data_IF_533550584913
#
_entry.id   IF_533550584913
#
_cell.length_a   1.000
_cell.length_b   1.000
_cell.length_c   1.000
_cell.angle_alpha   90.00
_cell.angle_beta   90.00
_cell.angle_gamma   90.00
#
_symmetry.space_group_name_H-M   'P 1'
#
loop_
_entity.id
_entity.type
_entity.pdbx_description
1 polymer ?
#
# COMPACT_ATOMS: atom_id res chain seq x y z
N UNK A 1 -4.77 26.84 -0.95
CA UNK A 1 -3.64 27.11 -1.83
C UNK A 1 -3.31 25.85 -2.58
N UNK A 2 -2.90 26.03 -3.84
CA UNK A 2 -2.74 25.01 -4.82
C UNK A 2 -1.17 25.36 -5.05
N UNK A 3 -0.46 23.81 -4.89
CA UNK A 3 0.60 23.67 -5.27
C UNK A 3 0.97 23.73 -6.56
N UNK A 4 1.90 24.78 -7.52
CA UNK A 4 2.27 24.55 -8.74
C UNK A 4 3.45 23.69 -9.21
N UNK A 5 3.22 22.67 -9.96
CA UNK A 5 4.27 22.15 -10.89
C UNK A 5 5.73 22.85 -10.66
N UNK A 6 5.88 23.83 -10.71
CA UNK A 6 7.03 24.39 -10.51
C UNK A 6 7.52 24.88 -8.95
N UNK A 7 6.62 24.97 -8.49
CA UNK A 7 6.67 25.41 -6.88
C UNK A 7 7.45 24.01 -6.41
N UNK A 8 6.78 23.17 -6.78
CA UNK A 8 6.75 21.44 -6.37
C UNK A 8 8.23 21.18 -6.46
N UNK A 9 8.87 21.28 -7.86
CA UNK A 9 10.04 21.53 -8.80
C UNK A 9 10.69 21.76 -7.77
N UNK A 10 10.76 23.51 -7.35
CA UNK A 10 11.69 24.29 -6.63
C UNK A 10 11.87 23.53 -5.06
N UNK A 11 10.71 23.05 -4.33
CA UNK A 11 10.91 22.62 -3.05
C UNK A 11 11.97 21.19 -2.95
N UNK A 12 11.26 20.35 -4.08
CA UNK A 12 11.89 19.41 -4.32
C UNK A 12 13.82 19.76 -4.51
N UNK A 13 13.74 20.41 -5.46
CA UNK A 13 15.35 20.69 -5.62
C UNK A 13 16.30 21.35 -4.10
N UNK A 14 15.34 22.50 -3.26
CA UNK A 14 16.04 22.78 -2.26
C UNK A 14 16.14 22.10 -1.02
N UNK A 15 15.40 20.77 -0.83
CA UNK A 15 15.57 19.50 -0.14
C UNK A 15 16.44 18.48 -0.44
N UNK A 16 16.78 18.58 -2.03
CA UNK A 16 17.84 17.68 -2.45
C UNK A 16 19.06 17.93 -1.90
N UNK A 17 19.44 19.19 -1.42
CA UNK A 17 20.73 19.62 -1.36
C UNK A 17 21.38 18.89 0.01
N UNK A 18 20.28 18.72 1.15
CA UNK A 18 20.61 18.41 2.50
C UNK A 18 20.84 16.72 2.49
N UNK A 19 20.69 16.34 2.23
CA UNK A 19 20.56 14.73 1.38
C UNK A 19 21.88 13.63 1.21
N UNK A 20 23.31 15.05 1.04
CA UNK A 20 24.41 14.05 0.70
C UNK A 20 25.13 13.10 2.50
N UNK A 21 24.38 13.19 3.23
CA UNK A 21 24.42 12.26 4.70
C UNK A 21 23.54 11.31 4.68
N UNK A 22 23.34 10.72 4.33
CA UNK A 22 21.82 9.92 3.61
C UNK A 22 21.77 8.97 5.04
N UNK A 23 21.23 9.40 6.08
CA UNK A 23 20.53 8.38 6.79
C UNK A 23 19.51 7.17 5.65
N UNK A 24 19.37 5.54 6.06
CA UNK A 24 18.71 4.86 5.53
C UNK A 24 16.92 5.26 5.57
N UNK A 25 16.81 5.10 4.02
CA UNK A 25 15.46 6.16 3.87
C UNK A 25 14.27 4.87 4.20
N UNK A 26 13.63 4.82 5.43
CA UNK A 26 12.62 3.86 5.45
C UNK A 26 11.15 3.98 4.60
N UNK A 27 10.78 2.97 4.56
CA UNK A 27 9.63 3.40 3.51
C UNK A 27 8.41 4.02 4.46
N UNK A 28 7.57 5.01 4.53
CA UNK A 28 6.86 5.52 5.27
C UNK A 28 5.61 5.01 4.74
N UNK A 29 5.23 4.15 5.83
CA UNK A 29 4.12 3.21 6.14
C UNK A 29 3.26 4.03 6.73
N UNK A 30 1.76 4.33 6.18
CA UNK A 30 0.99 5.56 7.18
C UNK A 30 0.87 4.78 8.37
N UNK A 31 1.03 3.34 9.07
CA UNK A 31 1.09 3.07 10.46
C UNK A 31 2.16 1.66 10.53
N UNK A 32 2.57 2.15 12.14
CA UNK A 32 3.77 1.13 12.11
C UNK A 32 3.13 -0.49 12.79
N UNK A 33 2.95 -1.39 12.15
CA UNK A 33 2.14 -2.66 12.43
C UNK A 33 3.55 -3.26 13.60
N UNK A 34 3.31 -3.56 14.44
CA UNK A 34 4.81 -4.07 15.15
C UNK A 34 4.77 -5.27 15.02
N UNK A 35 3.88 -5.97 14.35
CA UNK A 35 4.34 -7.35 13.43
C UNK A 35 4.97 -8.18 13.78
N UNK A 36 5.83 -8.98 13.07
CA UNK A 36 7.13 -9.91 13.55
C UNK A 36 8.14 -9.71 14.15
N UNK A 37 8.79 -9.01 14.74
CA UNK A 37 9.95 -8.64 14.89
C UNK A 37 11.21 -9.52 13.68
N UNK A 38 11.73 -8.70 13.86
CA UNK A 38 13.17 -9.40 12.59
C UNK A 38 12.98 -10.16 11.01
N UNK A 39 11.09 -9.68 10.88
CA UNK A 39 10.52 -10.35 10.00
C UNK A 39 10.57 -9.23 8.61
N UNK A 40 11.30 -9.18 7.63
CA UNK A 40 11.65 -8.83 6.55
C UNK A 40 10.77 -9.08 4.98
N UNK A 41 10.38 -9.93 5.29
CA UNK A 41 9.13 -10.66 3.79
C UNK A 41 8.15 -11.28 4.33
N UNK A 42 7.38 -11.67 3.26
CA UNK A 42 6.05 -12.54 3.65
C UNK A 42 5.98 -13.43 2.56
N UNK A 43 6.12 -15.39 2.83
CA UNK A 43 5.54 -15.66 1.46
C UNK A 43 4.20 -16.09 1.54
N UNK A 44 3.93 -15.81 0.10
CA UNK A 44 2.81 -16.06 -0.46
C UNK A 44 2.71 -17.59 -1.31
N UNK A 45 2.69 -18.35 -0.93
CA UNK A 45 2.23 -20.06 -1.96
C UNK A 45 0.95 -19.78 -2.56
N UNK A 46 1.48 -19.61 -3.93
CA UNK A 46 0.26 -19.61 -4.68
C UNK A 46 -0.56 -20.89 -4.96
N UNK A 47 0.98 -21.81 -5.09
CA UNK A 47 -0.05 -23.33 -4.83
C UNK A 47 -1.06 -23.91 -4.11
N UNK A 48 -1.38 -23.32 -3.30
CA UNK A 48 -2.30 -23.24 -2.25
C UNK A 48 -3.43 -22.12 -1.97
N UNK A 49 -2.94 -21.13 -2.88
CA UNK A 49 -4.16 -20.44 -2.93
C UNK A 49 -5.53 -20.25 -3.60
N UNK A 50 -6.29 -20.46 -3.15
CA UNK A 50 -7.55 -20.61 -3.46
C UNK A 50 -8.70 -19.55 -3.94
N UNK A 51 -7.94 -18.37 -3.48
CA UNK A 51 -8.56 -16.93 -3.90
C UNK A 51 -9.72 -16.90 -3.13
N UNK A 52 -9.60 -17.29 -1.62
CA UNK A 52 -10.84 -16.71 -0.81
C UNK A 52 -10.84 -15.61 -0.45
N UNK A 53 -9.62 -14.58 -1.12
CA UNK A 53 -9.93 -12.92 -0.51
C UNK A 53 -10.06 -12.35 0.76
N UNK A 54 -9.70 -13.18 1.60
CA UNK A 54 -9.44 -12.92 3.35
C UNK A 54 -8.21 -12.28 3.35
N UNK A 55 -7.29 -12.51 2.51
CA UNK A 55 -5.72 -11.28 2.88
C UNK A 55 -6.80 -10.18 2.43
N UNK A 56 -7.37 -10.12 1.15
CA UNK A 56 -7.52 -8.24 1.10
C UNK A 56 -8.64 -8.17 2.57
N UNK A 57 -9.82 -8.81 2.86
CA UNK A 57 -10.14 -8.29 4.07
C UNK A 57 -9.76 -8.13 5.36
N UNK A 58 -8.29 -9.13 5.91
CA UNK A 58 -7.79 -8.75 6.82
C UNK A 58 -6.98 -7.11 6.47
N UNK A 59 -6.26 -7.00 4.86
CA UNK A 59 -5.45 -6.07 5.12
C UNK A 59 -6.28 -4.78 4.85
N UNK A 60 -7.42 -5.15 4.47
CA UNK A 60 -8.46 -3.74 4.69
C UNK A 60 -8.75 -3.75 6.08
N UNK A 61 -8.89 -4.28 6.81
CA UNK A 61 -9.38 -4.17 8.62
C UNK A 61 -8.00 -3.38 9.31
N UNK A 62 -6.58 -3.74 8.76
CA UNK A 62 -5.80 -3.33 9.53
C UNK A 62 -5.36 -2.04 9.13
N UNK A 63 -5.84 -1.44 8.15
CA UNK A 63 -5.45 -0.24 7.73
C UNK A 63 -6.69 0.74 7.43
N UNK A 64 -7.67 0.62 8.23
CA UNK A 64 -9.15 0.99 8.16
C UNK A 64 -9.49 1.67 7.00
N UNK A 65 -9.45 0.66 5.93
CA UNK A 65 -9.86 1.19 4.53
C UNK A 65 -11.56 0.68 4.32
N UNK A 66 -11.98 1.76 3.72
CA UNK A 66 -13.46 1.78 3.23
C UNK A 66 -13.94 0.33 2.90
N UNK A 67 -15.13 0.29 3.21
CA UNK A 67 -15.58 -1.00 2.51
C UNK A 67 -15.58 -1.31 1.05
N UNK A 68 -15.48 -2.28 0.18
CA UNK A 68 -15.41 -2.57 -0.94
C UNK A 68 -16.77 -2.54 -1.64
N UNK A 69 -16.82 -2.15 -2.90
CA UNK A 69 -18.14 -2.06 -3.95
C UNK A 69 -18.81 -3.29 -3.88
N UNK A 70 -18.21 -4.60 -4.04
CA UNK A 70 -18.71 -6.02 -3.53
C UNK A 70 -18.10 -6.65 -2.77
N UNK A 71 -19.09 -7.56 -1.94
CA UNK A 71 -18.52 -7.99 -0.87
C UNK A 71 -17.38 -8.77 -1.26
N UNK A 72 -16.74 -9.49 -0.29
CA UNK A 72 -15.48 -10.23 -0.10
C UNK A 72 -15.60 -11.54 -0.53
N UNK A 73 -16.38 -12.26 -0.65
CA UNK A 73 -17.29 -13.29 -0.76
C UNK A 73 -18.03 -13.57 -2.33
N UNK A 74 -17.64 -12.46 -2.80
CA UNK A 74 -18.06 -12.35 -4.33
C UNK A 74 -16.82 -12.10 -4.93
N UNK A 75 -16.58 -14.11 -5.89
CA UNK A 75 -15.92 -14.73 -6.89
C UNK A 75 -15.58 -13.64 -7.61
N UNK A 76 -16.90 -13.08 -8.35
CA UNK A 76 -16.87 -12.77 -9.85
C UNK A 76 -15.75 -11.55 -10.51
N UNK A 77 -15.37 -11.06 -9.13
CA UNK A 77 -14.07 -10.19 -9.18
C UNK A 77 -12.70 -10.45 -9.99
N UNK A 78 -12.82 -12.21 -9.68
CA UNK A 78 -11.11 -12.72 -9.98
C UNK A 78 -11.79 -12.63 -11.43
N UNK A 79 -12.93 -12.87 -12.00
CA UNK A 79 -12.90 -12.73 -13.85
C UNK A 79 -12.48 -11.36 -14.53
N UNK A 80 -12.12 -10.16 -14.00
CA UNK A 80 -11.73 -9.07 -14.26
C UNK A 80 -10.59 -8.79 -14.24
N UNK A 81 -9.57 -8.12 -15.08
CA UNK A 81 -8.65 -7.75 -14.44
C UNK A 81 -8.23 -6.47 -13.28
N UNK A 82 -8.57 -6.33 -12.20
CA UNK A 82 -8.67 -5.31 -10.95
C UNK A 82 -7.05 -4.51 -10.89
N UNK A 83 -7.35 -3.29 -10.54
CA UNK A 83 -5.97 -2.16 -10.38
C UNK A 83 -6.72 -1.87 -8.84
N UNK A 84 -5.36 -1.60 -7.94
CA UNK A 84 -5.03 -0.78 -6.94
C UNK A 84 -5.28 0.63 -6.95
N UNK A 85 -6.41 1.33 -5.87
CA UNK A 85 -6.80 2.90 -5.81
C UNK A 85 -6.09 3.75 -4.64
N UNK A 86 -6.08 4.95 -4.55
CA UNK A 86 -5.81 5.24 -3.25
C UNK A 86 -6.86 5.05 -2.42
N UNK A 87 -7.87 4.25 -2.86
CA UNK A 87 -8.97 3.88 -1.71
C UNK A 87 -9.28 2.38 -1.58
N UNK A 88 -8.06 1.86 -2.22
CA UNK A 88 -7.60 0.62 -1.99
C UNK A 88 -6.66 0.25 -2.42
N UNK A 89 -5.74 -0.72 -1.59
CA UNK A 89 -4.77 -0.99 -1.69
C UNK A 89 -4.05 -2.45 -1.76
N UNK A 90 -5.10 -3.31 -1.99
CA UNK A 90 -5.28 -4.37 -2.66
C UNK A 90 -6.03 -4.47 -4.15
N UNK A 91 -5.81 -5.30 -5.02
CA UNK A 91 -6.22 -5.66 -5.74
C UNK A 91 -7.94 -6.04 -5.97
#
# INVERSE_FOLDING_TARGET
MSISRRKCLKWIGAAGLGSVAGKSAFAAGNKHFEGYPESFGVLHDITLCVGCRSCEAACAKVNELPAPDKPFTDLSVLQEKRRTTAKAYTV
#
